data_IF_053637570061
#
_entry.id   IF_053637570061
#
_cell.length_a   1.000
_cell.length_b   1.000
_cell.length_c   1.000
_cell.angle_alpha   90.00
_cell.angle_beta   90.00
_cell.angle_gamma   90.00
#
_symmetry.space_group_name_H-M   'P 1'
#
loop_
_entity.id
_entity.type
_entity.pdbx_description
1 polymer ?
#
# COMPACT_ATOMS: atom_id res chain seq x y z
N UNK A 1 15.25 32.84 17.27
CA UNK A 1 15.23 34.09 17.49
C UNK A 1 13.75 34.19 16.14
N UNK A 2 12.73 33.52 16.51
CA UNK A 2 12.10 33.62 15.10
C UNK A 2 11.13 35.40 15.03
N UNK A 3 11.41 35.74 14.20
CA UNK A 3 10.85 37.31 14.06
C UNK A 3 9.36 36.94 13.63
N UNK A 4 8.86 36.71 14.34
CA UNK A 4 6.96 36.39 13.73
C UNK A 4 6.43 37.81 13.20
N UNK A 5 6.73 38.22 12.05
CA UNK A 5 5.49 39.25 11.53
C UNK A 5 4.42 38.76 10.96
N UNK A 6 3.13 39.17 11.71
CA UNK A 6 1.89 38.57 12.22
C UNK A 6 1.14 39.16 10.92
N UNK A 7 0.65 37.90 9.67
CA UNK A 7 -0.34 37.89 8.78
C UNK A 7 0.23 37.15 7.88
N UNK A 8 1.33 36.17 7.34
CA UNK A 8 1.69 35.60 6.41
C UNK A 8 2.17 34.29 6.67
N UNK A 9 1.41 33.21 5.46
CA UNK A 9 1.61 31.76 5.72
C UNK A 9 2.85 31.13 5.44
N UNK A 10 3.57 30.45 6.39
CA UNK A 10 4.83 30.40 6.33
C UNK A 10 5.46 28.62 6.20
N UNK A 11 5.43 28.31 5.49
CA UNK A 11 5.99 27.11 5.88
C UNK A 11 7.27 26.74 6.51
N UNK A 12 6.85 25.63 7.38
CA UNK A 12 7.70 25.32 8.79
C UNK A 12 8.16 24.10 8.58
N UNK A 13 9.46 23.70 9.52
CA UNK A 13 9.91 22.13 9.27
C UNK A 13 9.54 21.90 10.56
N UNK A 14 8.63 20.68 11.43
CA UNK A 14 8.77 20.16 12.38
C UNK A 14 10.12 19.60 12.45
N UNK A 15 10.81 20.08 13.09
CA UNK A 15 12.64 19.42 13.45
C UNK A 15 13.64 20.25 13.13
N UNK A 16 13.66 21.30 12.78
CA UNK A 16 14.75 22.75 13.70
C UNK A 16 14.77 22.29 14.60
N UNK A 17 16.12 22.05 15.31
CA UNK A 17 17.05 21.92 16.55
C UNK A 17 17.32 23.31 16.38
N UNK A 18 16.99 23.99 17.28
CA UNK A 18 17.52 25.37 17.49
C UNK A 18 19.32 25.26 18.66
N UNK A 19 19.29 24.80 18.08
CA UNK A 19 20.60 24.16 18.57
C UNK A 19 22.01 24.74 17.73
N UNK A 20 22.95 25.71 18.00
CA UNK A 20 24.45 26.04 17.36
C UNK A 20 25.24 24.79 17.89
N UNK A 21 25.67 23.89 16.61
CA UNK A 21 26.75 22.93 17.45
C UNK A 21 26.83 22.39 16.08
N UNK A 22 27.76 21.76 14.60
CA UNK A 22 27.96 20.88 14.03
C UNK A 22 27.24 19.86 13.46
N UNK A 23 27.75 19.52 12.08
CA UNK A 23 26.89 18.41 11.24
C UNK A 23 26.74 17.32 11.17
N UNK A 24 25.50 17.27 11.88
CA UNK A 24 24.77 15.81 11.72
C UNK A 24 23.47 15.70 10.77
N UNK A 25 23.07 15.18 10.02
CA UNK A 25 21.94 15.08 8.92
C UNK A 25 20.46 15.13 9.61
N UNK A 26 20.00 16.32 9.12
CA UNK A 26 18.87 16.28 10.09
C UNK A 26 17.71 15.16 9.66
N UNK A 27 17.70 14.63 10.55
CA UNK A 27 16.26 13.45 11.25
C UNK A 27 15.14 13.95 10.19
N UNK A 28 14.63 13.44 9.00
CA UNK A 28 13.45 14.15 7.93
C UNK A 28 12.49 14.93 8.43
N UNK A 29 12.50 16.04 8.99
CA UNK A 29 11.34 17.00 9.18
C UNK A 29 10.02 16.64 8.30
N UNK A 30 9.04 16.57 8.92
CA UNK A 30 7.85 17.06 8.88
C UNK A 30 7.31 18.03 8.09
N UNK A 31 7.19 18.24 6.86
CA UNK A 31 7.05 19.51 6.45
C UNK A 31 4.91 20.18 6.39
N UNK A 32 5.28 21.31 7.78
CA UNK A 32 4.16 21.87 8.24
C UNK A 32 3.53 23.25 7.27
N UNK A 33 2.46 23.45 7.25
CA UNK A 33 2.45 24.55 6.49
C UNK A 33 1.87 25.20 8.20
N UNK A 34 2.43 26.40 8.86
CA UNK A 34 2.08 27.19 10.11
C UNK A 34 1.72 28.39 9.62
N UNK A 35 0.82 28.56 10.53
CA UNK A 35 0.30 29.68 10.73
C UNK A 35 0.23 30.29 12.40
N UNK A 36 0.79 31.43 12.77
CA UNK A 36 0.84 31.62 14.43
C UNK A 36 -0.29 32.96 14.08
N UNK A 37 -0.83 32.70 15.63
CA UNK A 37 -2.11 33.67 15.54
C UNK A 37 -1.72 33.86 17.22
N UNK A 38 -1.53 35.54 17.51
CA UNK A 38 -1.42 35.66 18.94
C UNK A 38 -2.56 36.39 19.61
N UNK A 39 -3.38 35.33 19.10
CA UNK A 39 -5.14 35.40 19.67
C UNK A 39 -5.62 36.91 19.18
N UNK A 40 -5.61 36.95 18.02
CA UNK A 40 -5.84 38.75 18.03
C UNK A 40 -6.57 38.38 16.63
N UNK A 41 -6.47 37.18 15.86
CA UNK A 41 -7.29 37.21 13.98
C UNK A 41 -8.65 36.41 14.64
N UNK A 42 -9.80 37.20 14.15
CA UNK A 42 -11.20 36.45 14.33
C UNK A 42 -10.98 35.08 13.89
N UNK A 43 -11.75 34.41 14.34
CA UNK A 43 -11.92 32.58 13.86
C UNK A 43 -12.18 32.65 12.10
N UNK A 44 -13.50 33.63 12.13
CA UNK A 44 -14.09 33.73 10.72
C UNK A 44 -12.75 33.97 9.74
N UNK A 45 -12.05 35.11 10.02
CA UNK A 45 -10.99 35.58 9.24
C UNK A 45 -9.97 34.34 9.03
N UNK A 46 -9.88 33.54 10.17
CA UNK A 46 -8.85 32.49 10.03
C UNK A 46 -9.68 31.27 9.03
N UNK A 47 -10.85 31.18 9.36
CA UNK A 47 -11.92 30.20 8.23
C UNK A 47 -11.75 31.05 7.06
N UNK A 48 -11.78 31.52 6.91
CA UNK A 48 -11.81 32.41 5.64
C UNK A 48 -10.71 32.08 4.32
N UNK A 49 -9.24 32.56 5.51
CA UNK A 49 -8.25 31.78 5.00
C UNK A 49 -8.06 30.40 4.68
N UNK A 50 -8.66 29.49 5.65
CA UNK A 50 -8.50 28.09 5.14
C UNK A 50 -9.58 27.76 4.03
N UNK A 51 -10.48 28.46 3.82
CA UNK A 51 -11.42 28.09 2.56
C UNK A 51 -10.45 28.79 1.40
N UNK A 52 -9.72 29.58 1.30
CA UNK A 52 -8.67 29.99 -0.06
C UNK A 52 -7.41 28.71 0.09
N UNK A 53 -7.31 28.25 0.91
CA UNK A 53 -6.34 27.16 0.70
C UNK A 53 -7.06 26.30 0.48
N UNK A 54 -8.21 25.94 0.90
CA UNK A 54 -8.85 24.61 -0.11
C UNK A 54 -8.76 24.82 -1.01
N UNK A 55 -9.14 26.17 -1.95
CA UNK A 55 -9.19 26.50 -2.91
C UNK A 55 -7.91 25.98 -4.08
N UNK A 56 -7.39 26.55 -3.25
CA UNK A 56 -5.60 25.97 -4.22
C UNK A 56 -5.41 25.31 -4.18
N UNK A 57 -5.73 24.20 -2.94
CA UNK A 57 -5.07 22.78 -3.01
C UNK A 57 -6.15 22.27 -4.02
N UNK A 58 -7.44 22.57 -4.61
CA UNK A 58 -8.06 21.67 -5.42
C UNK A 58 -7.65 22.18 -7.07
N UNK A 59 -6.93 23.00 -7.31
CA UNK A 59 -6.79 23.44 -8.14
C UNK A 59 -5.77 22.77 -8.98
N UNK A 60 -6.50 22.48 -9.93
CA UNK A 60 -5.56 21.50 -11.07
C UNK A 60 -5.01 22.32 -12.45
N UNK A 61 -4.09 22.14 -12.68
CA UNK A 61 -3.95 22.38 -14.11
C UNK A 61 -3.45 20.91 -15.47
N UNK A 62 -3.78 21.06 -16.86
CA UNK A 62 -2.99 20.11 -17.68
C UNK A 62 -1.60 20.64 -17.68
N UNK A 63 -0.95 19.30 -17.58
CA UNK A 63 0.46 19.05 -17.33
C UNK A 63 0.52 18.98 -18.96
N UNK A 64 2.08 18.71 -19.43
CA UNK A 64 2.68 18.65 -21.14
C UNK A 64 2.02 17.51 -21.55
N UNK A 65 1.59 16.67 -20.87
CA UNK A 65 1.15 15.26 -21.09
C UNK A 65 -0.26 14.88 -21.59
N UNK A 66 -0.61 16.42 -21.04
CA UNK A 66 -2.80 16.15 -21.06
C UNK A 66 -3.49 16.07 -20.15
N UNK A 67 -2.30 15.46 -18.95
CA UNK A 67 -3.08 14.63 -17.42
C UNK A 67 -3.28 16.39 -16.54
N UNK A 68 -4.34 15.86 -15.90
CA UNK A 68 -4.72 16.87 -14.85
C UNK A 68 -3.77 16.45 -13.88
N UNK A 69 -2.99 17.46 -13.07
CA UNK A 69 -2.13 17.65 -11.78
C UNK A 69 -1.97 18.51 -11.71
N UNK A 70 -1.65 18.36 -10.17
CA UNK A 70 -2.32 19.51 -8.58
C UNK A 70 -1.37 20.65 -9.27
N UNK A 71 -1.46 21.58 -9.26
CA UNK A 71 -1.26 23.21 -9.16
C UNK A 71 0.27 23.37 -7.94
N UNK A 72 0.18 22.55 -6.88
CA UNK A 72 0.97 22.15 -5.92
C UNK A 72 1.85 20.99 -5.98
N UNK A 73 2.88 21.20 -5.41
CA UNK A 73 3.70 20.04 -5.22
C UNK A 73 3.94 20.00 -3.21
N UNK A 74 3.89 18.78 -2.78
CA UNK A 74 4.00 18.74 -1.19
C UNK A 74 5.91 17.81 -1.23
N UNK A 75 6.89 18.50 -0.22
CA UNK A 75 7.84 17.74 0.14
C UNK A 75 6.81 16.26 0.72
N UNK A 76 5.80 16.19 1.85
CA UNK A 76 4.74 15.73 2.11
C UNK A 76 4.62 14.22 1.36
N UNK A 77 5.09 13.22 1.90
CA UNK A 77 4.29 12.07 1.10
C UNK A 77 4.11 11.36 2.66
N UNK A 78 2.45 10.93 2.61
CA UNK A 78 2.01 10.16 3.60
C UNK A 78 2.33 8.65 3.35
N UNK A 79 2.86 7.61 4.00
CA UNK A 79 3.70 6.28 3.65
C UNK A 79 2.53 5.51 2.93
N UNK A 80 1.33 5.85 3.87
CA UNK A 80 0.02 4.75 3.11
C UNK A 80 -1.16 5.59 2.44
N UNK A 81 -0.36 6.58 1.50
CA UNK A 81 -1.26 7.24 0.55
C UNK A 81 -1.86 5.96 -0.49
N UNK A 82 -3.19 6.02 -0.68
CA UNK A 82 -3.69 4.80 -1.34
C UNK A 82 -4.19 5.44 -2.69
N UNK A 83 -3.93 4.26 -3.89
CA UNK A 83 -4.12 4.98 -5.19
C UNK A 83 -5.87 5.71 -4.97
N UNK A 84 -5.74 7.21 -5.69
CA UNK A 84 -6.83 7.76 -5.92
C UNK A 84 -7.34 8.74 -4.36
N UNK A 85 -6.27 8.44 -3.47
CA UNK A 85 -6.61 9.53 -2.30
C UNK A 85 -5.92 10.77 -2.63
N UNK A 86 -6.98 11.76 -2.42
CA UNK A 86 -6.02 12.93 -2.73
C UNK A 86 -5.79 13.64 -0.79
N UNK A 87 -4.31 13.80 -0.79
CA UNK A 87 -4.33 14.12 0.45
C UNK A 87 -3.66 15.55 0.70
N UNK A 88 -4.26 16.46 1.44
CA UNK A 88 -3.70 17.78 1.42
C UNK A 88 -2.57 18.24 2.34
N UNK A 89 -1.98 18.40 2.69
CA UNK A 89 -0.73 18.84 3.43
C UNK A 89 -1.57 19.20 4.82
N UNK A 90 -0.37 19.04 5.78
CA UNK A 90 -1.11 19.04 7.30
C UNK A 90 -0.88 20.78 7.41
N UNK A 91 -1.85 21.80 8.33
CA UNK A 91 -2.22 22.76 8.35
C UNK A 91 -2.00 22.92 9.97
N UNK A 92 -0.94 23.72 10.63
CA UNK A 92 -0.97 23.67 12.28
C UNK A 92 -1.36 25.43 12.10
N UNK A 93 -2.34 25.21 13.16
CA UNK A 93 -2.23 26.56 13.83
C UNK A 93 -1.75 26.64 15.37
N UNK A 94 -0.79 27.68 15.08
CA UNK A 94 -0.28 27.86 16.67
C UNK A 94 -0.34 28.81 17.04
N UNK A 95 -1.32 29.00 18.56
CA UNK A 95 -1.68 30.06 18.89
C UNK A 95 -0.88 30.70 20.25
N UNK A 96 -0.45 31.70 20.19
CA UNK A 96 0.44 32.49 21.28
C UNK A 96 -0.62 33.62 21.99
N UNK A 97 -0.98 33.17 23.25
CA UNK A 97 -2.02 33.83 23.95
C UNK A 97 -1.52 35.62 24.71
N UNK A 98 -1.19 36.62 23.67
CA UNK A 98 -1.06 38.11 23.95
C UNK A 98 -2.32 37.98 24.11
N UNK A 99 -3.38 38.23 23.56
CA UNK A 99 -4.76 38.56 23.27
C UNK A 99 -5.59 38.14 24.61
N UNK A 100 -6.36 38.93 24.92
CA UNK A 100 -7.95 38.36 25.75
C UNK A 100 -9.11 37.14 25.37
N UNK A 101 -8.23 36.42 24.10
CA UNK A 101 -9.29 34.96 23.71
C UNK A 101 -8.60 33.69 24.21
N UNK A 102 -9.11 33.18 24.81
CA UNK A 102 -8.85 31.48 25.14
C UNK A 102 -8.02 31.12 23.50
N UNK A 103 -6.85 30.58 23.90
CA UNK A 103 -6.61 29.58 22.38
C UNK A 103 -7.77 28.44 22.40
N UNK A 104 -7.90 27.75 23.14
CA UNK A 104 -9.41 26.47 23.45
C UNK A 104 -10.44 27.03 22.85
N UNK A 105 -10.67 28.53 23.08
CA UNK A 105 -12.17 28.87 22.95
C UNK A 105 -11.75 28.92 20.85
N UNK A 106 -10.45 29.50 20.93
CA UNK A 106 -10.50 29.91 19.48
C UNK A 106 -10.37 28.32 18.47
N UNK A 107 -9.74 27.61 19.12
CA UNK A 107 -9.56 26.08 18.38
C UNK A 107 -10.77 25.49 17.88
N UNK A 108 -11.70 25.95 18.97
CA UNK A 108 -13.28 25.03 19.01
C UNK A 108 -14.24 25.73 17.71
N UNK A 109 -14.00 27.38 18.14
CA UNK A 109 -14.62 28.25 17.10
C UNK A 109 -13.94 27.91 15.75
N UNK A 110 -12.61 27.67 15.47
CA UNK A 110 -12.30 27.70 14.21
C UNK A 110 -12.63 26.33 13.28
N UNK A 111 -12.47 25.38 14.48
CA UNK A 111 -12.78 23.81 13.88
C UNK A 111 -14.18 24.13 13.77
N UNK A 112 -15.29 24.07 14.28
CA UNK A 112 -16.30 24.44 13.71
C UNK A 112 -16.85 24.86 12.59
N UNK A 113 -16.38 26.26 12.49
CA UNK A 113 -16.60 27.17 11.22
C UNK A 113 -15.89 26.48 9.71
N UNK A 114 -14.47 26.08 9.92
CA UNK A 114 -13.78 24.92 8.83
C UNK A 114 -14.71 23.19 8.93
N UNK A 115 -15.65 23.26 9.42
CA UNK A 115 -15.51 21.68 9.29
C UNK A 115 -15.73 20.94 8.03
N UNK A 116 -16.00 22.02 7.52
CA UNK A 116 -16.57 21.49 5.63
C UNK A 116 -14.37 21.00 5.03
N UNK A 117 -13.49 21.34 5.48
CA UNK A 117 -12.24 21.39 4.95
C UNK A 117 -11.31 20.48 5.47
N UNK A 118 -11.71 19.86 6.85
CA UNK A 118 -10.59 19.41 7.26
C UNK A 118 -11.99 18.08 8.36
N UNK A 119 -13.55 17.91 8.25
CA UNK A 119 -13.74 16.71 8.80
C UNK A 119 -14.29 15.98 7.83
N UNK A 120 -13.25 14.70 8.43
CA UNK A 120 -13.41 13.34 7.56
C UNK A 120 -15.17 12.31 7.66
N UNK A 121 -15.31 11.84 6.90
CA UNK A 121 -16.69 11.12 6.29
C UNK A 121 -16.57 10.08 7.20
N UNK A 122 -17.50 9.09 8.10
CA UNK A 122 -17.28 7.93 8.76
C UNK A 122 -17.65 7.21 7.35
N UNK A 123 -16.73 6.03 7.64
CA UNK A 123 -15.94 5.39 6.31
C UNK A 123 -16.31 3.15 6.52
N UNK A 124 -17.00 2.97 5.97
CA UNK A 124 -16.83 1.61 6.29
C UNK A 124 -17.44 1.39 7.44
N UNK A 125 -18.12 1.78 9.00
CA UNK A 125 -18.20 2.22 10.17
C UNK A 125 -17.06 1.57 11.06
N UNK A 126 -16.22 1.69 10.31
CA UNK A 126 -14.46 1.08 10.99
C UNK A 126 -13.87 2.62 11.55
N UNK A 127 -14.14 3.69 10.59
CA UNK A 127 -12.61 4.70 10.51
C UNK A 127 -13.31 6.46 9.92
N UNK A 128 -12.86 7.45 10.06
CA UNK A 128 -13.29 8.41 9.65
C UNK A 128 -12.31 8.31 8.13
N UNK A 129 -12.64 8.62 6.82
CA UNK A 129 -12.02 8.87 5.51
C UNK A 129 -11.81 10.34 5.26
N UNK A 130 -10.41 11.01 5.35
CA UNK A 130 -10.13 12.02 5.39
C UNK A 130 -9.65 12.48 3.90
N UNK A 131 -10.21 11.38 2.61
CA UNK A 131 -9.66 12.02 1.34
C UNK A 131 -10.12 13.22 0.97
N UNK A 132 -9.61 14.27 0.42
CA UNK A 132 -9.37 15.66 -0.13
C UNK A 132 -9.98 16.30 1.38
N UNK A 133 -9.58 16.14 2.64
CA UNK A 133 -9.58 16.95 3.80
C UNK A 133 -8.20 17.64 3.88
N UNK A 134 -8.34 18.51 4.97
CA UNK A 134 -7.05 19.30 5.44
C UNK A 134 -6.54 18.59 7.13
N UNK A 135 -5.52 18.09 7.39
CA UNK A 135 -4.92 17.72 8.78
C UNK A 135 -4.89 19.04 8.80
N UNK A 136 -6.10 19.77 9.69
CA UNK A 136 -5.94 20.52 11.05
C UNK A 136 -5.63 20.44 12.55
N UNK A 137 -4.72 21.11 12.49
CA UNK A 137 -4.06 21.05 13.97
C UNK A 137 -3.78 22.50 14.59
N UNK A 138 -3.70 21.92 15.78
CA UNK A 138 -4.04 23.52 16.64
C UNK A 138 -3.06 23.00 17.86
N UNK A 139 -2.19 24.01 18.29
CA UNK A 139 -1.29 24.49 19.39
C UNK A 139 -1.38 25.40 20.27
N UNK A 140 -0.12 25.52 21.11
CA UNK A 140 -0.15 26.91 21.72
C UNK A 140 1.47 26.71 21.52
N UNK A 141 2.02 27.93 21.42
CA UNK A 141 3.72 27.65 22.18
C UNK A 141 4.01 27.84 23.23
N UNK A 142 2.96 27.77 24.44
CA UNK A 142 3.95 27.26 25.85
C UNK A 142 3.61 25.94 25.71
N UNK A 143 2.49 25.37 24.65
CA UNK A 143 2.52 23.46 25.16
C UNK A 143 3.66 23.55 24.22
N UNK A 144 4.09 24.15 23.03
CA UNK A 144 5.39 23.43 22.42
C UNK A 144 6.41 23.95 22.80
N UNK A 145 6.71 24.94 24.09
CA UNK A 145 7.85 25.28 24.72
C UNK A 145 8.11 24.02 25.74
N UNK A 146 6.59 23.67 26.21
CA UNK A 146 6.46 22.45 27.56
C UNK A 146 7.00 21.32 27.04
N UNK A 147 6.44 20.88 25.97
CA UNK A 147 6.53 19.55 25.60
C UNK A 147 7.56 18.72 24.43
N UNK A 148 7.97 20.40 23.76
CA UNK A 148 9.19 20.14 22.98
C UNK A 148 8.13 19.63 20.79
N UNK A 149 8.71 20.19 20.17
CA UNK A 149 8.08 19.69 18.82
C UNK A 149 7.46 17.94 18.19
N UNK A 150 8.57 16.86 19.39
CA UNK A 150 8.15 15.47 19.31
C UNK A 150 6.93 15.31 20.50
N UNK A 151 6.78 16.07 21.31
CA UNK A 151 6.33 15.73 22.71
C UNK A 151 4.77 15.81 22.23
N UNK A 152 3.49 15.37 23.24
CA UNK A 152 2.21 15.47 22.85
C UNK A 152 1.59 17.18 23.04
N UNK A 153 1.83 17.84 22.20
CA UNK A 153 1.65 19.54 22.11
C UNK A 153 0.73 19.75 20.87
N UNK A 154 0.09 18.74 19.82
CA UNK A 154 -0.74 18.93 18.88
C UNK A 154 -2.32 18.48 19.03
N UNK A 155 -3.26 19.20 18.72
CA UNK A 155 -4.84 18.71 18.95
C UNK A 155 -5.51 18.64 17.13
N UNK A 156 -5.59 17.70 16.91
CA UNK A 156 -6.33 17.80 15.62
C UNK A 156 -7.72 18.28 15.60
N UNK A 157 -8.69 19.05 14.80
CA UNK A 157 -9.62 19.22 14.87
C UNK A 157 -10.77 17.74 14.58
N UNK A 158 -11.40 17.95 15.42
CA UNK A 158 -12.50 16.87 15.95
C UNK A 158 -11.75 15.73 16.70
N UNK A 159 -10.92 15.83 17.27
CA UNK A 159 -9.55 14.93 18.17
C UNK A 159 -10.18 15.77 19.41
N UNK A 160 -9.99 15.57 20.74
CA UNK A 160 -10.40 15.75 21.54
C UNK A 160 -9.05 15.84 22.96
N UNK A 161 -8.07 15.24 22.28
CA UNK A 161 -6.72 14.97 23.15
C UNK A 161 -5.53 15.54 22.16
N UNK A 162 -4.53 15.95 22.88
CA UNK A 162 -3.61 16.28 22.63
C UNK A 162 -2.60 15.03 22.54
N UNK A 163 -1.58 15.17 20.75
CA UNK A 163 -1.32 14.11 20.98
C UNK A 163 0.44 14.78 19.89
N UNK A 164 1.01 13.52 19.87
CA UNK A 164 2.67 13.90 19.03
C UNK A 164 1.83 14.13 17.82
N UNK A 165 2.71 15.10 17.08
CA UNK A 165 2.39 15.61 15.36
C UNK A 165 2.44 13.95 15.04
N UNK A 166 3.11 12.93 14.65
CA UNK A 166 2.67 11.67 14.12
C UNK A 166 1.18 11.43 13.74
N UNK A 167 0.80 11.21 15.26
CA UNK A 167 -0.38 10.77 15.99
C UNK A 167 -1.66 11.81 15.32
N UNK A 168 -1.52 12.98 15.43
CA UNK A 168 -1.94 14.50 15.09
C UNK A 168 -2.53 13.60 13.47
N UNK A 169 -1.64 13.94 12.88
CA UNK A 169 -1.57 13.67 11.35
C UNK A 169 -2.24 12.34 10.84
N UNK A 170 -1.67 11.31 10.92
CA UNK A 170 -2.09 10.08 10.86
C UNK A 170 -3.43 9.87 11.16
N UNK A 171 -3.58 8.14 11.00
CA UNK A 171 -5.40 7.77 10.79
C UNK A 171 -5.17 6.36 11.46
N UNK A 172 -4.51 6.20 12.52
CA UNK A 172 -4.04 4.71 13.05
C UNK A 172 -5.83 4.05 13.01
N UNK A 173 -6.39 4.43 13.28
CA UNK A 173 -7.81 3.52 12.63
C UNK A 173 -7.81 2.74 11.33
N UNK A 174 -7.71 3.76 10.61
CA UNK A 174 -7.86 3.41 8.96
C UNK A 174 -6.48 2.47 8.66
N UNK A 175 -5.25 2.88 9.57
CA UNK A 175 -4.20 1.78 9.17
C UNK A 175 -4.72 0.34 9.99
N UNK A 176 -4.85 0.47 10.78
CA UNK A 176 -5.77 -0.79 11.80
C UNK A 176 -6.95 -1.94 10.40
N UNK A 177 -7.66 -0.95 9.96
CA UNK A 177 -8.61 -1.56 9.05
C UNK A 177 -8.36 -2.11 8.07
N UNK A 178 -7.60 -0.92 7.30
CA UNK A 178 -6.48 -1.91 6.03
C UNK A 178 -5.44 -3.13 6.27
N UNK A 179 -4.92 -2.98 7.61
CA UNK A 179 -4.12 -4.03 7.90
C UNK A 179 -4.87 -5.44 7.82
N UNK A 180 -6.46 -5.53 8.65
CA UNK A 180 -7.43 -6.28 9.08
C UNK A 180 -7.47 -6.84 7.42
N UNK A 181 -7.84 -5.70 6.47
CA UNK A 181 -8.36 -6.09 5.17
C UNK A 181 -7.53 -7.07 4.23
N UNK A 182 -6.41 -6.53 4.17
CA UNK A 182 -5.18 -7.22 3.90
C UNK A 182 -4.82 -8.65 4.05
N UNK A 183 -5.28 -8.92 5.46
CA UNK A 183 -5.02 -9.85 5.92
C UNK A 183 -5.96 -11.42 5.28
N UNK A 184 -6.77 -10.79 5.19
CA UNK A 184 -8.63 -11.43 4.99
C UNK A 184 -7.74 -11.53 3.81
N UNK A 185 -7.44 -10.56 2.52
CA UNK A 185 -7.39 -10.58 1.09
C UNK A 185 -6.14 -11.98 1.22
N UNK A 186 -5.54 -11.82 1.77
CA UNK A 186 -3.92 -12.51 1.74
C UNK A 186 -4.75 -14.27 2.30
N UNK A 187 -5.27 -14.03 2.98
CA UNK A 187 -5.67 -15.89 3.14
C UNK A 187 -7.05 -15.98 2.08
N UNK A 188 -7.56 -15.39 1.46
CA UNK A 188 -8.39 -16.13 0.68
C UNK A 188 -7.78 -16.34 -0.66
N UNK A 189 -6.88 -15.20 -0.68
CA UNK A 189 -6.06 -15.40 -1.87
C UNK A 189 -4.73 -17.13 -1.94
N UNK A 190 -4.80 -17.17 -0.60
CA UNK A 190 -4.20 -18.73 -0.77
C UNK A 190 -4.79 -19.51 -0.18
N UNK A 191 -6.27 -19.53 -0.01
CA UNK A 191 -7.54 -20.55 -0.20
C UNK A 191 -7.42 -20.94 -1.32
N UNK A 192 -7.78 -19.73 -2.66
CA UNK A 192 -7.96 -20.07 -3.57
C UNK A 192 -6.61 -20.71 -4.34
N UNK A 193 -5.78 -20.16 -4.20
CA UNK A 193 -4.99 -20.83 -4.46
C UNK A 193 -4.72 -22.49 -4.43
N UNK A 194 -5.00 -23.09 -3.12
CA UNK A 194 -4.45 -24.24 -2.39
C UNK A 194 -6.27 -24.72 -2.95
N UNK A 195 -7.14 -24.53 -3.46
CA UNK A 195 -8.61 -25.22 -4.34
C UNK A 195 -7.93 -25.47 -5.77
N UNK A 196 -7.38 -24.21 -6.28
CA UNK A 196 -6.70 -24.49 -7.31
C UNK A 196 -5.69 -25.54 -7.62
N UNK A 197 -4.63 -25.31 -6.87
CA UNK A 197 -3.91 -26.36 -6.65
C UNK A 197 -4.32 -27.91 -6.45
N UNK A 198 -5.18 -28.26 -5.66
CA UNK A 198 -5.76 -29.41 -5.24
C UNK A 198 -6.86 -29.52 -6.77
N UNK A 199 -7.68 -29.07 -7.35
CA UNK A 199 -8.16 -29.26 -8.29
C UNK A 199 -7.34 -29.24 -9.75
N UNK A 200 -5.96 -28.87 -10.01
CA UNK A 200 -5.16 -29.06 -10.68
C UNK A 200 -5.05 -30.66 -10.01
N UNK A 201 -4.20 -31.07 -9.15
CA UNK A 201 -4.00 -32.33 -9.34
C UNK A 201 -4.77 -33.64 -8.75
N UNK A 202 -6.33 -32.91 -9.27
CA UNK A 202 -7.28 -33.93 -9.00
C UNK A 202 -7.49 -34.30 -10.65
N UNK A 203 -6.73 -33.76 -11.49
CA UNK A 203 -7.34 -33.43 -12.97
C UNK A 203 -5.83 -34.34 -13.47
N UNK A 204 -4.68 -34.87 -12.35
CA UNK A 204 -3.82 -34.94 -13.08
C UNK A 204 -3.74 -36.21 -13.83
N UNK A 205 -3.13 -36.91 -14.98
CA UNK A 205 -3.22 -37.78 -16.14
C UNK A 205 -2.50 -39.15 -15.09
N UNK A 206 -2.73 -40.17 -15.44
CA UNK A 206 -2.55 -41.65 -15.11
C UNK A 206 -1.76 -42.11 -16.02
N UNK A 207 -0.72 -43.27 -16.10
CA UNK A 207 -0.11 -43.78 -17.05
C UNK A 207 -1.25 -45.00 -17.75
N UNK A 208 -1.51 -45.30 -19.06
CA UNK A 208 -2.25 -46.03 -19.30
C UNK A 208 -1.86 -47.30 -19.13
N UNK A 209 -0.05 -47.78 -18.56
CA UNK A 209 0.29 -49.00 -18.86
C UNK A 209 0.47 -49.49 -17.24
N UNK A 210 0.92 -48.77 -16.48
CA UNK A 210 0.72 -49.09 -15.10
C UNK A 210 -0.02 -48.18 -13.93
N UNK A 211 -0.77 -47.53 -14.12
CA UNK A 211 -1.87 -46.56 -13.62
C UNK A 211 -1.15 -45.55 -12.61
N UNK A 212 -0.26 -45.05 -12.62
CA UNK A 212 0.76 -44.42 -11.98
C UNK A 212 0.39 -42.67 -12.14
N UNK A 213 0.42 -42.05 -11.36
CA UNK A 213 0.37 -40.27 -11.70
C UNK A 213 1.47 -40.14 -12.49
N UNK A 214 1.45 -39.04 -13.52
CA UNK A 214 2.54 -38.07 -13.91
C UNK A 214 3.10 -37.33 -12.90
N UNK A 215 4.55 -37.66 -13.06
CA UNK A 215 4.73 -36.39 -12.48
C UNK A 215 4.55 -34.83 -13.33
N UNK A 216 5.37 -33.68 -12.34
CA UNK A 216 4.94 -32.61 -12.98
C UNK A 216 5.29 -32.48 -14.45
N UNK A 217 6.94 -32.58 -14.66
CA UNK A 217 7.22 -32.43 -16.32
C UNK A 217 6.64 -33.06 -16.79
N UNK A 218 6.63 -34.25 -16.94
CA UNK A 218 5.25 -35.19 -17.97
C UNK A 218 4.10 -34.53 -18.30
N UNK A 219 3.47 -33.89 -16.85
CA UNK A 219 2.17 -33.26 -16.94
C UNK A 219 1.90 -31.71 -17.64
N UNK A 220 3.01 -31.32 -17.24
CA UNK A 220 3.32 -30.14 -17.94
C UNK A 220 3.41 -30.31 -19.53
N UNK A 221 4.27 -31.59 -19.84
CA UNK A 221 4.28 -31.64 -21.04
C UNK A 221 3.22 -32.22 -21.97
N UNK A 222 2.34 -33.02 -21.28
CA UNK A 222 0.95 -33.29 -21.82
C UNK A 222 0.31 -31.89 -22.17
N UNK A 223 0.39 -30.63 -22.02
CA UNK A 223 -0.74 -29.58 -21.81
C UNK A 223 -0.01 -28.97 -23.11
N UNK A 224 1.18 -28.79 -23.82
CA UNK A 224 1.59 -28.33 -24.70
C UNK A 224 0.98 -29.36 -26.55
N UNK A 225 0.80 -28.14 -27.22
CA UNK A 225 -0.08 -28.58 -28.27
C UNK A 225 0.91 -29.67 -28.97
N UNK A 226 2.23 -29.50 -29.22
CA UNK A 226 2.99 -30.50 -29.77
C UNK A 226 2.23 -32.10 -29.38
N UNK A 227 2.53 -32.21 -27.90
CA UNK A 227 1.99 -33.55 -27.29
C UNK A 227 0.94 -34.49 -27.71
N UNK A 228 0.03 -33.27 -28.45
CA UNK A 228 -1.12 -33.84 -29.14
C UNK A 228 -0.62 -34.80 -30.50
N UNK A 229 0.45 -34.41 -30.65
CA UNK A 229 1.21 -35.37 -32.07
C UNK A 229 2.22 -36.65 -31.47
N UNK A 230 2.10 -36.58 -29.99
CA UNK A 230 2.83 -37.47 -29.46
C UNK A 230 1.82 -39.04 -29.05
N UNK A 231 1.83 -40.21 -29.79
CA UNK A 231 1.35 -41.37 -29.60
C UNK A 231 1.08 -42.10 -28.42
N UNK A 232 2.57 -41.58 -27.98
CA UNK A 232 3.10 -42.02 -26.31
C UNK A 232 2.35 -40.74 -24.99
N UNK A 233 2.17 -40.11 -25.46
CA UNK A 233 1.62 -39.07 -24.20
C UNK A 233 1.19 -39.55 -22.88
N UNK A 234 0.37 -40.26 -23.20
CA UNK A 234 -0.30 -41.56 -22.29
C UNK A 234 0.70 -42.59 -21.53
N UNK A 235 1.94 -42.71 -21.52
CA UNK A 235 2.71 -43.33 -21.29
C UNK A 235 3.70 -42.73 -20.00
N UNK A 236 3.79 -43.38 -18.91
CA UNK A 236 5.08 -43.03 -18.19
C UNK A 236 6.62 -43.65 -18.61
N UNK A 237 7.27 -42.51 -18.57
CA UNK A 237 8.71 -42.46 -19.02
C UNK A 237 9.62 -41.45 -19.14
N UNK A 238 10.78 -41.46 -18.82
CA UNK A 238 11.78 -40.81 -19.27
C UNK A 238 11.85 -39.41 -20.54
N UNK A 239 11.63 -38.60 -20.18
CA UNK A 239 11.50 -37.49 -21.56
C UNK A 239 13.11 -36.89 -21.84
N UNK A 240 13.42 -36.81 -23.28
CA UNK A 240 14.34 -36.75 -23.16
C UNK A 240 14.71 -34.95 -22.97
N UNK A 241 16.21 -34.19 -22.81
CA UNK A 241 16.37 -32.83 -22.50
C UNK A 241 15.73 -32.09 -23.20
N UNK A 242 14.93 -32.75 -24.58
CA UNK A 242 14.42 -32.05 -25.64
C UNK A 242 13.55 -31.99 -25.46
N UNK A 243 12.22 -32.77 -24.73
CA UNK A 243 10.96 -32.55 -24.09
C UNK A 243 10.41 -33.95 -25.18
N UNK A 244 11.53 -34.41 -26.06
CA UNK A 244 11.07 -35.70 -26.68
C UNK A 244 11.40 -37.55 -26.18
N UNK A 245 10.69 -38.07 -26.39
CA UNK A 245 10.77 -39.42 -26.42
C UNK A 245 11.91 -40.24 -26.78
N UNK A 246 12.93 -41.00 -26.60
CA UNK A 246 13.73 -41.78 -27.43
C UNK A 246 12.62 -42.84 -28.52
N UNK A 247 12.82 -42.90 -29.62
CA UNK A 247 12.81 -43.49 -30.97
C UNK A 247 12.75 -45.24 -29.42
N UNK A 248 11.93 -46.19 -29.47
CA UNK A 248 11.71 -47.68 -29.49
C UNK A 248 13.08 -47.99 -30.02
N UNK A 249 14.10 -48.74 -29.34
CA UNK A 249 15.04 -49.86 -30.13
C UNK A 249 14.52 -50.92 -30.75
N UNK A 250 14.51 -50.94 -31.59
CA UNK A 250 14.07 -52.41 -32.26
C UNK A 250 15.20 -53.28 -32.05
N UNK A 251 14.74 -54.10 -30.57
CA UNK A 251 15.39 -55.69 -30.61
C UNK A 251 15.39 -56.34 -31.71
N UNK A 252 15.97 -56.84 -32.87
CA UNK A 252 16.05 -57.74 -33.74
C UNK A 252 15.96 -58.51 -32.82
N UNK A 253 15.16 -59.81 -32.15
CA UNK A 253 15.56 -61.19 -31.95
C UNK A 253 16.41 -61.92 -33.44
N UNK A 254 17.81 -61.95 -32.98
CA UNK A 254 18.26 -63.40 -34.27
C UNK A 254 18.03 -64.30 -33.24
N UNK A 255 17.68 -65.50 -34.28
CA UNK A 255 17.58 -66.62 -34.13
C UNK A 255 18.96 -67.10 -34.35
N UNK A 256 18.79 -68.08 -33.10
CA UNK A 256 20.09 -69.21 -33.65
C UNK A 256 20.00 -70.40 -34.48
N UNK A 257 20.79 -70.79 -35.13
CA UNK A 257 20.39 -72.09 -36.11
C UNK A 257 20.78 -73.41 -35.10
N UNK A 258 19.30 -74.24 -35.44
CA UNK A 258 19.63 -75.52 -35.41
C UNK A 258 19.94 -76.65 -34.94
N UNK A 259 19.38 -77.40 -34.24
CA UNK A 259 19.64 -78.79 -34.02
C UNK A 259 18.98 -79.74 -34.74
N UNK A 260 19.12 -81.16 -34.97
CA UNK A 260 18.68 -82.16 -35.98
C UNK A 260 17.05 -82.89 -35.46
N UNK A 261 16.32 -83.17 -36.99
CA UNK A 261 15.15 -83.80 -36.53
C UNK A 261 15.74 -85.25 -36.61
N UNK A 262 15.52 -85.93 -35.26
CA UNK A 262 14.98 -87.61 -35.13
C UNK A 262 13.56 -88.16 -36.20
N UNK A 263 14.05 -89.18 -37.02
CA UNK A 263 13.00 -89.91 -37.57
C UNK A 263 12.63 -90.32 -36.79
N UNK A 264 11.23 -90.79 -36.45
CA UNK A 264 10.29 -91.83 -36.35
C UNK A 264 9.90 -92.64 -37.69
N UNK A 265 10.15 -94.23 -37.40
CA UNK A 265 9.63 -95.25 -38.54
C UNK A 265 8.59 -95.19 -38.41
N UNK A 266 7.72 -95.52 -39.49
CA UNK A 266 6.20 -95.63 -40.02
C UNK A 266 5.98 -97.23 -38.92
N UNK A 267 4.72 -97.57 -38.82
CA UNK A 267 3.81 -97.95 -38.41
C UNK A 267 2.95 -98.43 -39.34
N UNK A 268 3.71 -100.22 -39.83
CA UNK A 268 2.48 -101.03 -40.96
C UNK A 268 3.13 -100.98 -42.29
#
# INVERSE_FOLDING_TARGET
>A
MLDVAAGDLQVAFAGEVLAGGGPAAPEASEPLFLEVDTCHIDAQRIATKLGKYMRFLRRRVTDVDGQQRAMWRTRWEHPNSHPGQVLHPPLLLAFHQIGARSPEASFERVADLTRPHWAGRWAAEEFHDYNDKIPLLFTTIDLLTEHGPAGAAFRRAGRQHFQTLPNAIGNARRDTALARSHARYRERARQYEAEQAAAREAKRPTCGECGTKFTDDHWKYTQYRDAAYDPHRHLSGPLRPNGRRPRPSRKRSRQAPGLPTLRIPPRR
#
